data_IF_994411076621
#
_entry.id   IF_994411076621
#
_cell.length_a   1.000
_cell.length_b   1.000
_cell.length_c   1.000
_cell.angle_alpha   90.00
_cell.angle_beta   90.00
_cell.angle_gamma   90.00
#
_symmetry.space_group_name_H-M   'P 1'
#
loop_
_entity.id
_entity.type
_entity.pdbx_description
1 polymer ?
#
# COMPACT_ATOMS: atom_id res chain seq x y z
N UNK A 1 -22.46 -13.01 10.50
CA UNK A 1 -23.30 -13.41 9.85
C UNK A 1 -22.59 -13.51 8.19
N UNK A 2 -22.67 -14.76 7.60
CA UNK A 2 -22.33 -15.13 6.45
C UNK A 2 -23.77 -15.37 5.04
N UNK A 3 -23.60 -14.37 4.30
CA UNK A 3 -24.79 -14.69 3.40
C UNK A 3 -23.74 -14.85 1.37
N UNK A 4 -24.43 -15.01 0.53
CA UNK A 4 -24.10 -15.51 -0.51
C UNK A 4 -24.47 -14.72 -1.66
N UNK A 5 -23.54 -14.08 -2.72
CA UNK A 5 -23.51 -13.72 -3.56
C UNK A 5 -22.99 -14.50 -5.24
N UNK A 6 -23.07 -13.43 -6.32
CA UNK A 6 -22.64 -14.36 -7.61
C UNK A 6 -21.46 -13.76 -8.32
N UNK A 7 -20.35 -14.78 -8.24
CA UNK A 7 -19.00 -13.92 -9.16
C UNK A 7 -19.21 -15.30 -10.63
N UNK A 8 -19.08 -14.87 -11.37
CA UNK A 8 -18.73 -15.36 -12.72
C UNK A 8 -19.95 -16.30 -13.29
N UNK A 9 -20.94 -16.45 -12.73
CA UNK A 9 -22.28 -17.50 -12.21
C UNK A 9 -21.88 -18.56 -11.22
N UNK A 10 -20.63 -18.38 -10.69
CA UNK A 10 -20.62 -19.00 -9.35
C UNK A 10 -21.28 -18.47 -8.13
N UNK A 11 -21.83 -19.17 -7.03
CA UNK A 11 -22.14 -18.83 -5.63
C UNK A 11 -20.66 -18.31 -4.48
N UNK A 12 -20.70 -17.38 -4.63
CA UNK A 12 -19.22 -17.26 -3.42
C UNK A 12 -20.10 -16.47 -2.09
N UNK A 13 -19.35 -16.61 -0.87
CA UNK A 13 -20.12 -16.72 0.74
C UNK A 13 -19.12 -15.28 0.71
N UNK A 14 -19.88 -14.46 1.27
CA UNK A 14 -19.48 -13.45 1.70
C UNK A 14 -19.73 -13.16 3.52
N UNK A 15 -18.69 -12.21 3.96
CA UNK A 15 -19.21 -12.06 5.66
C UNK A 15 -19.69 -10.84 5.55
N UNK A 16 -20.28 -10.02 6.39
CA UNK A 16 -20.89 -9.12 6.96
C UNK A 16 -19.92 -7.94 7.29
N UNK A 17 -19.54 -6.74 6.35
CA UNK A 17 -18.61 -5.46 6.42
C UNK A 17 -17.31 -6.01 5.22
N UNK A 18 -17.20 -7.26 4.70
CA UNK A 18 -16.09 -7.45 3.88
C UNK A 18 -16.18 -7.06 2.82
N UNK A 19 -15.28 -6.24 1.58
CA UNK A 19 -15.11 -6.01 0.61
C UNK A 19 -15.29 -7.04 -0.43
N UNK A 20 -15.86 -6.48 -1.57
CA UNK A 20 -15.93 -7.54 -2.47
C UNK A 20 -14.19 -8.04 -2.96
N UNK A 21 -13.20 -7.31 -2.96
CA UNK A 21 -11.83 -7.48 -3.11
C UNK A 21 -12.02 -8.84 -1.87
N UNK A 22 -11.67 -8.43 -0.55
CA UNK A 22 -11.51 -9.14 0.24
C UNK A 22 -11.97 -10.68 0.11
N UNK A 23 -13.35 -10.61 -0.10
CA UNK A 23 -14.16 -11.84 -0.76
C UNK A 23 -13.71 -12.71 -1.77
N UNK A 24 -13.24 -11.87 -2.96
CA UNK A 24 -13.06 -12.55 -3.76
C UNK A 24 -11.80 -13.32 -3.96
N UNK A 25 -10.66 -12.53 -3.39
CA UNK A 25 -9.27 -13.57 -3.04
C UNK A 25 -9.25 -14.73 -2.37
N UNK A 26 -10.51 -14.38 -1.57
CA UNK A 26 -10.44 -15.55 -0.43
C UNK A 26 -10.97 -16.71 -1.44
N UNK A 27 -11.18 -16.72 -2.49
CA UNK A 27 -12.01 -17.54 -3.29
C UNK A 27 -11.27 -18.15 -4.80
N UNK A 28 -9.73 -17.36 -4.15
CA UNK A 28 -8.76 -17.76 -5.47
C UNK A 28 -9.37 -16.67 -6.70
N UNK A 29 -9.79 -15.86 -6.67
CA UNK A 29 -10.00 -14.79 -7.94
C UNK A 29 -9.20 -13.65 -7.68
N UNK A 30 -8.20 -14.26 -8.35
CA UNK A 30 -7.18 -12.71 -8.52
C UNK A 30 -7.62 -11.45 -9.18
N UNK A 31 -7.63 -10.55 -8.30
CA UNK A 31 -7.82 -9.24 -8.75
C UNK A 31 -6.76 -8.21 -8.71
N UNK A 32 -6.12 -7.90 -10.02
CA UNK A 32 -5.12 -7.15 -9.59
C UNK A 32 -5.00 -5.53 -9.19
N UNK A 33 -4.53 -5.40 -8.15
CA UNK A 33 -4.19 -4.08 -7.03
C UNK A 33 -2.82 -3.26 -7.38
N UNK A 34 -2.88 -2.51 -7.13
CA UNK A 34 -1.51 -1.38 -6.75
C UNK A 34 -1.56 -0.72 -5.50
N UNK A 35 -2.64 0.08 -4.65
CA UNK A 35 -2.92 0.70 -3.88
C UNK A 35 -3.40 0.05 -2.69
N UNK A 36 -3.17 -1.12 -2.73
CA UNK A 36 -3.96 -2.03 -1.81
C UNK A 36 -2.70 -3.06 -0.93
N UNK A 37 -2.78 -3.14 0.13
CA UNK A 37 -1.83 -4.51 0.74
C UNK A 37 -1.98 -4.16 2.65
N UNK A 38 -2.32 -5.52 2.45
CA UNK A 38 -3.07 -5.90 4.23
C UNK A 38 -1.66 -5.05 4.96
N UNK A 39 -2.51 -5.01 6.58
CA UNK A 39 -3.26 -4.34 7.12
C UNK A 39 -4.53 -3.18 6.64
N UNK A 40 -3.67 -2.29 5.39
CA UNK A 40 -3.89 -0.74 5.47
C UNK A 40 -5.36 -0.94 4.97
N UNK A 41 -6.55 0.19 5.21
CA UNK A 41 -7.66 0.45 4.94
C UNK A 41 -7.30 0.55 3.30
N UNK A 42 -8.79 0.10 2.55
CA UNK A 42 -8.67 0.24 0.89
C UNK A 42 -8.55 1.59 0.90
N UNK A 43 -7.27 1.60 -0.20
CA UNK A 43 -7.22 3.46 -0.91
C UNK A 43 -8.03 3.63 -1.94
N UNK A 44 -8.22 2.98 -2.63
CA UNK A 44 -9.50 3.12 -3.90
C UNK A 44 -8.34 3.87 -5.31
N UNK A 45 -7.14 4.53 -5.42
CA UNK A 45 -6.80 4.98 -6.37
C UNK A 45 -5.89 4.83 -7.26
N UNK A 46 -5.67 3.48 -7.34
CA UNK A 46 -4.92 2.77 -8.95
C UNK A 46 -6.53 2.09 -9.59
N UNK A 47 -7.57 2.13 -8.89
CA UNK A 47 -8.52 1.69 -9.79
C UNK A 47 -8.39 0.31 -10.50
N UNK A 48 -7.00 -0.42 -10.42
CA UNK A 48 -7.42 -1.76 -11.16
C UNK A 48 -8.17 -2.66 -10.19
N UNK A 49 -8.38 -3.12 -9.34
CA UNK A 49 -9.49 -3.63 -8.55
C UNK A 49 -10.94 -3.66 -9.34
N UNK A 50 -11.18 -2.85 -10.59
CA UNK A 50 -11.96 -2.77 -11.15
C UNK A 50 -13.11 -4.21 -11.48
N UNK A 51 -13.91 -4.39 -11.41
CA UNK A 51 -14.86 -5.35 -11.80
C UNK A 51 -16.15 -4.66 -11.87
N UNK A 52 -17.08 -5.77 -12.88
CA UNK A 52 -18.42 -5.39 -13.51
C UNK A 52 -19.68 -5.61 -12.19
N UNK A 53 -20.36 -4.61 -11.84
CA UNK A 53 -21.83 -5.03 -10.68
C UNK A 53 -22.96 -4.91 -11.03
N UNK A 54 -23.86 -5.83 -11.54
CA UNK A 54 -25.33 -5.92 -12.19
C UNK A 54 -25.70 -4.80 -11.29
N UNK A 55 -26.67 -3.90 -12.05
CA UNK A 55 -27.21 -3.36 -11.64
C UNK A 55 -29.07 -3.62 -11.32
N UNK A 56 -29.51 -2.91 -9.97
CA UNK A 56 -30.21 -3.57 -9.44
C UNK A 56 -31.53 -3.01 -10.35
N UNK A 57 -31.90 -1.92 -11.21
CA UNK A 57 -32.60 -1.37 -11.92
C UNK A 57 -32.90 -1.50 -13.40
N UNK A 58 -31.51 -1.51 -13.95
CA UNK A 58 -31.33 -1.11 -15.06
C UNK A 58 -30.87 -2.71 -15.89
N UNK A 59 -31.43 -3.29 -16.84
CA UNK A 59 -30.73 -3.76 -17.90
C UNK A 59 -29.19 -3.49 -17.77
N UNK A 60 -28.17 -4.33 -17.32
CA UNK A 60 -26.71 -3.14 -17.64
C UNK A 60 -25.79 -4.03 -16.30
N UNK A 61 -24.46 -3.69 -16.62
CA UNK A 61 -23.20 -4.06 -15.65
C UNK A 61 -22.74 -2.49 -15.33
N UNK A 62 -22.56 -2.51 -13.93
CA UNK A 62 -21.80 -0.69 -13.66
C UNK A 62 -20.07 -0.72 -13.20
N UNK A 63 -19.45 -0.51 -13.57
CA UNK A 63 -17.89 -0.62 -13.15
C UNK A 63 -17.80 0.27 -11.52
N UNK A 64 -17.20 -0.92 -10.92
CA UNK A 64 -16.98 -0.76 -9.02
C UNK A 64 -15.45 -0.99 -9.09
N UNK A 65 -15.20 -0.03 -7.87
CA UNK A 65 -13.89 -0.50 -7.42
C UNK A 65 -14.03 -1.68 -5.90
N UNK A 66 -13.96 -2.90 -6.53
CA UNK A 66 -13.95 -4.30 -5.28
C UNK A 66 -13.06 -3.74 -4.15
N UNK A 67 -12.08 -3.16 -4.36
CA UNK A 67 -11.41 -2.68 -2.86
C UNK A 67 -12.28 -1.79 -1.62
N UNK A 68 -13.39 -0.78 -2.56
CA UNK A 68 -14.17 -0.07 -1.68
C UNK A 68 -15.22 -0.35 -1.04
N UNK A 69 -15.51 -1.79 -2.30
CA UNK A 69 -17.57 -2.33 -2.26
C UNK A 69 -17.40 -2.94 -1.67
N UNK A 70 -18.38 -2.50 -0.08
CA UNK A 70 -19.04 -3.43 0.80
C UNK A 70 -20.14 -4.39 -0.40
N UNK A 71 -19.57 -6.07 0.16
CA UNK A 71 -20.07 -7.08 -0.15
C UNK A 71 -21.75 -6.95 0.29
N UNK A 72 -22.77 -7.83 -0.50
CA UNK A 72 -24.42 -7.93 -0.17
C UNK A 72 -25.51 -8.51 -0.81
N UNK A 73 -26.06 -9.25 -0.02
CA UNK A 73 -26.80 -10.42 -0.14
C UNK A 73 -26.96 -10.14 -1.91
N UNK A 74 -27.31 -11.00 -2.59
CA UNK A 74 -27.68 -11.33 -4.45
C UNK A 74 -26.92 -9.88 -5.02
N UNK A 75 -25.91 -9.75 -4.80
CA UNK A 75 -24.97 -9.08 -5.99
C UNK A 75 -24.76 -10.16 -7.02
N UNK A 76 -24.49 -9.24 -8.26
CA UNK A 76 -24.01 -10.35 -9.48
C UNK A 76 -22.76 -9.81 -9.42
N UNK A 77 -21.65 -9.81 -9.81
CA UNK A 77 -20.20 -9.92 -10.02
C UNK A 77 -19.76 -10.19 -11.33
N UNK A 78 -19.40 -9.84 -12.22
CA UNK A 78 -18.28 -10.10 -13.01
C UNK A 78 -16.87 -9.42 -12.82
N UNK A 79 -16.03 -10.48 -12.80
CA UNK A 79 -14.74 -10.13 -12.88
C UNK A 79 -13.85 -10.36 -14.19
N UNK A 80 -14.53 -11.35 -15.21
CA UNK A 80 -13.78 -11.16 -16.42
C UNK A 80 -14.71 -10.74 -17.30
N UNK A 81 -14.21 -9.89 -18.11
CA UNK A 81 -15.06 -9.48 -19.31
C UNK A 81 -14.30 -8.14 -20.55
N UNK A 82 -14.34 -8.36 -21.76
CA UNK A 82 -13.72 -7.37 -22.65
C UNK A 82 -13.51 -6.26 -22.33
N UNK A 83 -14.49 -5.70 -21.79
CA UNK A 83 -14.77 -4.03 -20.86
C UNK A 83 -13.82 -4.17 -19.97
N UNK A 84 -13.87 -5.03 -18.96
CA UNK A 84 -12.99 -5.06 -17.65
C UNK A 84 -11.52 -5.20 -18.44
N UNK A 85 -11.07 -5.99 -19.41
CA UNK A 85 -9.68 -5.90 -19.80
C UNK A 85 -9.40 -4.87 -20.09
N UNK A 86 -10.08 -4.23 -21.02
CA UNK A 86 -9.56 -2.51 -21.80
C UNK A 86 -9.51 -1.70 -20.81
N UNK A 87 -10.47 -1.62 -19.76
CA UNK A 87 -10.18 -0.22 -18.77
C UNK A 87 -9.09 -1.00 -18.02
N UNK A 88 -8.73 -2.09 -17.52
CA UNK A 88 -7.32 -2.38 -17.17
C UNK A 88 -6.06 -1.78 -18.05
N UNK A 89 -6.50 -2.36 -19.15
CA UNK A 89 -4.81 -2.04 -20.24
C UNK A 89 -4.83 -0.49 -20.19
N UNK A 90 -5.90 0.35 -20.26
CA UNK A 90 -6.21 1.94 -20.50
C UNK A 90 -5.76 2.67 -18.70
N UNK A 91 -6.05 1.98 -17.81
CA UNK A 91 -5.52 2.16 -16.24
C UNK A 91 -4.02 1.63 -16.07
N UNK A 92 -3.58 1.25 -16.53
CA UNK A 92 -1.97 0.64 -16.70
C UNK A 92 -1.13 1.45 -17.50
N UNK A 93 -1.96 2.17 -18.64
CA UNK A 93 -1.23 3.12 -19.65
C UNK A 93 -1.13 4.48 -19.05
N UNK A 94 -2.14 4.49 -18.20
CA UNK A 94 -2.44 5.99 -16.95
C UNK A 94 -1.11 5.99 -16.15
N UNK A 95 -0.87 4.73 -15.44
CA UNK A 95 -0.26 4.87 -14.12
C UNK A 95 1.36 4.27 -14.38
N UNK A 96 1.66 3.87 -15.87
CA UNK A 96 3.03 3.97 -16.38
C UNK A 96 3.42 5.26 -16.80
N UNK A 97 2.74 6.04 -17.18
CA UNK A 97 3.00 7.33 -17.44
C UNK A 97 3.34 8.39 -16.53
N UNK A 98 2.76 7.68 -14.93
CA UNK A 98 3.28 8.67 -13.90
C UNK A 98 4.84 8.39 -13.64
N UNK A 99 5.12 6.98 -14.34
CA UNK A 99 6.25 6.31 -13.74
C UNK A 99 7.09 5.50 -14.40
N UNK A 100 7.48 6.14 -15.70
CA UNK A 100 8.22 5.13 -16.92
C UNK A 100 9.39 4.54 -16.14
N UNK A 101 10.22 5.23 -15.57
CA UNK A 101 11.34 4.55 -15.12
C UNK A 101 11.48 3.64 -13.47
N UNK A 102 10.53 3.35 -13.23
CA UNK A 102 10.36 2.34 -12.01
C UNK A 102 9.77 0.96 -12.42
N UNK A 103 11.25 0.01 -12.63
CA UNK A 103 10.80 -1.12 -12.86
C UNK A 103 10.10 -2.42 -11.93
N UNK A 104 10.40 -2.05 -10.92
CA UNK A 104 8.89 -2.74 -10.07
C UNK A 104 8.16 -2.68 -10.28
N UNK A 105 7.85 -1.23 -10.73
CA UNK A 105 6.07 -0.98 -11.01
C UNK A 105 6.10 -1.82 -12.03
N UNK A 106 6.81 -1.49 -13.06
CA UNK A 106 6.49 -2.18 -14.43
C UNK A 106 6.14 -3.30 -14.62
N UNK A 107 6.88 -4.20 -13.25
CA UNK A 107 6.81 -5.44 -13.74
C UNK A 107 5.25 -6.04 -12.80
N UNK A 108 5.09 -4.80 -11.87
CA UNK A 108 3.26 -5.06 -11.41
C UNK A 108 2.31 -4.95 -12.56
N UNK A 109 2.38 -3.70 -12.93
CA UNK A 109 1.72 -3.77 -13.95
C UNK A 109 1.48 -4.49 -14.99
N UNK A 110 2.37 -4.92 -15.85
CA UNK A 110 2.64 -6.14 -16.75
C UNK A 110 1.73 -7.08 -16.23
N UNK A 111 1.47 -7.62 -14.81
CA UNK A 111 1.03 -8.74 -14.21
C UNK A 111 -0.38 -8.39 -14.28
N UNK A 112 -0.43 -7.42 -13.89
CA UNK A 112 -2.02 -6.78 -13.49
C UNK A 112 -2.76 -6.97 -14.87
N UNK A 113 -1.95 -7.17 -16.15
CA UNK A 113 -3.02 -7.00 -17.62
C UNK A 113 -2.69 -8.36 -18.38
N UNK A 114 -1.64 -9.22 -17.95
CA UNK A 114 -1.30 -10.31 -18.18
C UNK A 114 -0.66 -10.00 -19.69
N UNK A 115 -0.32 -8.93 -20.21
CA UNK A 115 0.62 -8.96 -21.47
C UNK A 115 1.35 -7.17 -20.99
N UNK A 116 2.82 -7.53 -21.29
CA UNK A 116 4.02 -6.02 -21.77
C UNK A 116 3.38 -5.64 -22.78
N UNK A 117 2.54 -4.13 -22.32
CA UNK A 117 2.13 -3.50 -23.29
C UNK A 117 3.24 -2.03 -23.54
N UNK A 118 3.67 -2.00 -24.71
CA UNK A 118 4.61 -1.14 -25.13
C UNK A 118 3.98 0.39 -25.08
N UNK A 119 4.88 0.95 -24.41
CA UNK A 119 4.38 2.32 -24.21
C UNK A 119 4.47 3.12 -26.24
N UNK A 120 2.53 3.69 -25.90
CA UNK A 120 2.48 3.89 -27.54
C UNK A 120 2.97 5.42 -27.44
N UNK A 121 4.06 5.39 -28.39
CA UNK A 121 4.82 6.96 -28.65
C UNK A 121 5.00 7.75 -27.73
N UNK A 122 6.52 7.51 -28.06
CA UNK A 122 7.46 8.92 -27.93
C UNK A 122 6.91 9.34 -26.02
N UNK A 123 7.45 8.75 -25.09
CA UNK A 123 7.31 9.48 -23.78
C UNK A 123 8.54 10.28 -22.86
N UNK A 124 8.87 11.73 -23.09
CA UNK A 124 9.87 12.26 -22.15
C UNK A 124 10.37 11.17 -21.62
N UNK A 125 11.64 10.81 -21.00
CA UNK A 125 12.40 9.98 -20.39
C UNK A 125 12.93 11.63 -19.57
N UNK A 126 12.09 11.74 -18.39
CA UNK A 126 12.60 13.08 -18.21
C UNK A 126 13.42 12.82 -16.59
N UNK A 127 14.84 13.31 -16.56
CA UNK A 127 15.77 13.31 -15.11
C UNK A 127 15.12 13.87 -14.52
N UNK A 128 14.38 13.38 -13.54
CA UNK A 128 13.76 13.85 -12.44
C UNK A 128 13.45 12.72 -10.93
N UNK A 129 13.22 12.85 -9.78
CA UNK A 129 12.80 12.12 -8.99
C UNK A 129 11.93 11.31 -9.25
N UNK A 130 12.59 9.79 -8.81
CA UNK A 130 11.79 8.97 -9.07
C UNK A 130 10.00 9.20 -8.28
N UNK A 131 8.96 9.24 -9.72
CA UNK A 131 7.84 9.40 -9.33
C UNK A 131 6.55 8.92 -8.62
N UNK A 132 6.08 9.84 -7.88
CA UNK A 132 5.12 9.01 -7.36
C UNK A 132 3.75 8.96 -7.76
N UNK A 133 3.14 7.74 -7.99
CA UNK A 133 1.81 7.06 -8.83
C UNK A 133 0.19 7.77 -7.54
N UNK A 134 0.99 8.46 -6.83
CA UNK A 134 -0.18 8.81 -5.89
C UNK A 134 -1.22 7.67 -5.24
N UNK A 135 -0.77 6.50 -4.75
CA UNK A 135 -1.02 5.15 -4.45
C UNK A 135 -1.57 5.54 -3.24
N UNK A 136 -1.04 6.26 -2.11
CA UNK A 136 -1.67 6.97 -0.64
C UNK A 136 -0.53 5.39 0.38
N UNK A 137 -0.53 4.49 -0.26
CA UNK A 137 0.23 3.36 0.58
C UNK A 137 1.22 3.85 1.94
N UNK A 138 2.09 5.07 1.30
CA UNK A 138 2.85 5.45 2.26
C UNK A 138 2.28 6.46 3.40
N UNK A 139 1.59 7.40 3.02
CA UNK A 139 0.39 8.26 4.01
C UNK A 139 -0.16 7.27 4.80
N UNK A 140 -0.87 6.20 4.58
CA UNK A 140 -1.46 5.34 5.31
C UNK A 140 -0.46 4.87 6.09
N UNK A 141 -0.01 3.95 5.57
CA UNK A 141 0.94 3.03 6.80
C UNK A 141 1.71 3.97 7.57
N UNK A 142 2.08 4.97 7.22
CA UNK A 142 2.62 6.13 8.46
C UNK A 142 1.81 6.54 9.16
N UNK A 143 0.39 6.80 8.92
CA UNK A 143 -1.15 7.62 9.88
C UNK A 143 -1.47 5.84 10.88
N UNK A 144 -1.92 4.94 10.32
CA UNK A 144 -3.06 3.84 10.63
C UNK A 144 -2.02 2.71 11.13
N UNK A 145 -0.76 2.27 10.51
CA UNK A 145 -0.40 1.37 11.16
C UNK A 145 1.51 1.85 12.43
N UNK A 146 1.69 3.02 11.46
CA UNK A 146 3.14 3.47 12.63
C UNK A 146 2.44 4.89 13.70
N UNK A 147 0.91 5.26 12.96
CA UNK A 147 1.03 6.55 14.35
C UNK A 147 1.54 7.57 14.41
N UNK A 148 2.37 8.03 13.50
CA UNK A 148 3.68 8.86 12.99
C UNK A 148 3.07 10.25 11.93
N UNK A 149 2.01 10.10 11.73
CA UNK A 149 1.36 11.06 10.05
C UNK A 149 2.21 12.03 10.03
N UNK A 150 3.42 11.57 9.79
CA UNK A 150 4.79 12.09 9.09
C UNK A 150 4.61 12.57 7.41
N UNK A 151 3.68 11.59 6.77
CA UNK A 151 3.34 12.34 5.69
C UNK A 151 1.89 12.10 5.49
N UNK A 152 2.32 13.40 4.22
CA UNK A 152 0.52 13.98 3.38
C UNK A 152 0.26 13.54 1.88
N UNK A 153 -0.84 13.71 1.20
CA UNK A 153 -0.42 14.25 0.11
C UNK A 153 -0.94 15.11 -0.07
N UNK A 154 0.00 16.18 -0.52
CA UNK A 154 0.29 17.67 -0.93
C UNK A 154 0.21 18.09 -1.99
N UNK A 155 -0.61 18.67 -2.81
CA UNK A 155 -0.51 19.85 -3.91
C UNK A 155 -2.23 19.06 -4.60
N UNK A 156 -2.45 19.42 -5.57
CA UNK A 156 -3.86 18.93 -6.35
C UNK A 156 -3.53 18.53 -7.67
N UNK A 157 -3.95 17.75 -7.92
CA UNK A 157 -4.53 17.58 -9.56
C UNK A 157 -3.05 16.51 -10.42
N UNK A 158 -2.36 17.28 -10.93
CA UNK A 158 -1.11 16.89 -11.87
C UNK A 158 0.28 16.94 -10.44
N UNK A 159 0.09 18.14 -10.28
CA UNK A 159 1.04 18.52 -8.44
C UNK A 159 0.81 17.24 -7.54
N UNK A 160 0.01 16.55 -7.10
CA UNK A 160 -0.26 16.14 -5.91
C UNK A 160 0.59 14.64 -5.91
N UNK A 161 0.95 14.77 -5.02
CA UNK A 161 2.13 14.28 -4.48
C UNK A 161 2.41 13.22 -2.41
N UNK A 162 2.54 12.20 -2.60
CA UNK A 162 2.87 12.11 -1.06
C UNK A 162 4.02 12.77 -0.64
N UNK A 163 4.56 13.63 0.63
CA UNK A 163 6.00 14.32 0.65
C UNK A 163 5.27 14.04 2.18
N UNK A 164 6.52 14.73 3.03
CA UNK A 164 6.40 15.56 4.54
C UNK A 164 5.82 16.91 4.10
N UNK A 165 4.85 17.02 5.13
CA UNK A 165 4.18 18.33 5.39
C UNK A 165 5.60 19.42 5.72
N UNK A 166 5.21 20.36 5.86
CA UNK A 166 6.08 21.31 7.02
C UNK A 166 5.28 21.57 7.93
N UNK A 167 6.62 21.49 8.89
CA UNK A 167 6.78 21.17 10.25
C UNK A 167 7.67 22.35 11.06
N UNK A 168 7.56 22.67 12.37
CA UNK A 168 8.80 23.46 12.94
C UNK A 168 9.98 23.18 13.07
N UNK A 169 10.84 24.10 13.17
CA UNK A 169 12.20 23.66 13.15
C UNK A 169 12.58 22.75 14.07
N UNK A 170 12.78 21.62 14.06
CA UNK A 170 13.43 20.45 15.25
C UNK A 170 12.37 19.68 15.55
N UNK A 171 11.06 19.97 15.25
CA UNK A 171 9.79 18.72 15.21
C UNK A 171 9.16 17.91 14.10
N UNK A 172 9.97 17.26 13.56
CA UNK A 172 9.92 16.30 12.59
C UNK A 172 9.39 14.71 13.14
N UNK A 173 7.73 14.39 12.76
CA UNK A 173 7.35 13.67 13.90
C UNK A 173 7.75 12.18 12.83
N UNK A 174 8.57 12.18 12.03
CA UNK A 174 9.07 11.50 11.78
C UNK A 174 9.82 10.13 12.36
N UNK A 175 9.80 8.48 12.56
CA UNK A 175 10.75 8.20 13.44
C UNK A 175 11.43 7.69 12.60
N UNK A 176 11.96 7.60 11.40
CA UNK A 176 12.73 6.78 10.03
C UNK A 176 12.45 4.94 10.07
N UNK A 177 11.31 4.62 10.78
CA UNK A 177 10.91 3.71 10.97
C UNK A 177 11.19 2.75 9.26
N UNK A 178 11.05 3.27 7.83
CA UNK A 178 11.20 2.95 6.54
C UNK A 178 10.12 1.93 5.97
N UNK A 179 8.65 1.95 6.76
CA UNK A 179 7.85 1.39 6.43
C UNK A 179 6.61 1.84 5.05
N UNK A 180 7.29 3.26 5.08
CA UNK A 180 7.05 3.91 3.62
C UNK A 180 7.40 3.86 2.25
N UNK A 181 8.78 3.46 2.77
CA UNK A 181 9.82 3.22 1.85
C UNK A 181 9.51 1.31 1.24
N UNK A 182 9.51 0.93 1.84
CA UNK A 182 8.86 -1.03 1.52
C UNK A 182 7.53 -1.52 0.99
N UNK A 183 6.88 -0.33 1.20
CA UNK A 183 5.15 -0.59 0.65
C UNK A 183 5.35 0.82 -1.09
N UNK A 184 6.71 1.52 -1.26
CA UNK A 184 6.25 2.33 -2.50
C UNK A 184 6.51 1.26 -3.69
N UNK A 185 5.78 1.58 -4.84
CA UNK A 185 5.75 0.99 -5.57
C UNK A 185 6.68 1.12 -6.37
N UNK A 186 7.26 2.73 -6.55
CA UNK A 186 8.18 3.45 -7.34
C UNK A 186 9.41 3.73 -6.81
N UNK A 187 9.64 3.12 -5.36
CA UNK A 187 10.78 3.78 -4.70
C UNK A 187 10.92 5.73 -4.39
N UNK A 188 9.46 6.23 -4.38
CA UNK A 188 9.55 7.59 -4.60
C UNK A 188 9.95 7.70 -2.88
N UNK A 189 9.14 7.35 -1.91
CA UNK A 189 8.69 7.19 -0.84
C UNK A 189 10.66 7.02 0.26
N UNK A 190 11.33 6.33 -0.25
CA UNK A 190 12.72 5.92 0.05
C UNK A 190 13.40 7.67 0.26
N UNK A 191 12.83 8.66 -0.06
CA UNK A 191 13.60 10.01 0.25
C UNK A 191 13.24 10.46 1.61
N UNK A 192 11.75 10.48 2.00
CA UNK A 192 11.29 11.12 3.03
C UNK A 192 12.18 10.26 4.32
N UNK A 193 12.95 9.12 4.65
CA UNK A 193 14.03 9.27 5.60
C UNK A 193 14.77 10.09 6.07
N UNK A 194 15.29 10.60 4.84
CA UNK A 194 16.50 11.87 5.20
C UNK A 194 16.29 12.99 6.57
N UNK A 195 15.27 14.06 6.49
CA UNK A 195 14.86 14.65 7.37
C UNK A 195 14.97 14.11 8.82
N UNK A 196 13.70 13.08 8.38
CA UNK A 196 13.50 12.22 9.94
C UNK A 196 14.50 11.85 10.69
N UNK A 197 15.61 11.32 10.10
CA UNK A 197 16.78 10.66 10.41
C UNK A 197 17.75 11.40 10.86
N UNK A 198 17.73 12.30 10.46
CA UNK A 198 18.71 13.47 11.08
C UNK A 198 18.33 14.41 12.28
N UNK A 199 16.70 14.60 12.33
CA UNK A 199 16.09 15.08 13.36
C UNK A 199 16.50 14.39 14.75
N UNK A 200 16.37 12.93 14.38
CA UNK A 200 16.36 11.70 15.10
C UNK A 200 17.83 11.36 16.09
N UNK A 201 19.21 12.00 14.64
CA UNK A 201 20.61 12.01 15.20
C UNK A 201 21.08 13.19 15.31
N UNK A 202 20.25 14.24 15.89
CA UNK A 202 20.52 15.62 15.83
C UNK A 202 19.50 15.73 17.62
N UNK A 203 18.60 14.08 18.28
CA UNK A 203 18.25 14.37 19.62
C UNK A 203 19.64 14.06 20.28
N UNK A 204 19.95 15.27 21.21
CA UNK A 204 21.22 14.92 22.33
C UNK A 204 20.47 14.01 23.92
N UNK A 205 19.21 14.36 23.87
CA UNK A 205 18.51 13.65 25.02
C UNK A 205 18.66 12.32 25.12
N UNK A 206 18.48 12.04 26.23
CA UNK A 206 18.95 10.74 26.83
C UNK A 206 17.91 10.23 27.20
N UNK A 207 17.02 9.43 27.61
CA UNK A 207 17.24 7.58 26.48
C UNK A 207 16.78 8.57 24.96
N UNK A 208 17.32 7.60 23.91
CA UNK A 208 17.51 8.18 22.94
C UNK A 208 16.29 6.83 22.01
N UNK A 209 14.91 6.87 22.29
CA UNK A 209 14.16 5.49 22.04
C UNK A 209 14.62 5.01 20.53
N UNK A 210 14.58 3.39 20.98
CA UNK A 210 14.91 2.35 19.43
C UNK A 210 13.74 2.95 18.46
N UNK A 211 13.84 2.80 17.27
CA UNK A 211 12.72 2.98 16.42
C UNK A 211 11.60 1.45 16.48
N UNK A 212 12.09 0.53 16.81
CA UNK A 212 11.15 -0.26 17.04
C UNK A 212 10.53 -0.64 18.41
N UNK A 213 10.73 0.69 19.77
CA UNK A 213 10.29 0.93 21.08
C UNK A 213 9.02 1.25 20.36
N UNK A 214 9.27 2.57 19.59
CA UNK A 214 9.14 3.98 18.80
C UNK A 214 7.39 3.03 18.16
N UNK A 215 7.57 2.11 17.57
CA UNK A 215 6.81 1.47 16.60
C UNK A 215 6.12 0.34 17.57
N UNK A 216 6.07 0.47 19.24
CA UNK A 216 5.69 -0.78 19.39
C UNK A 216 5.86 -1.75 19.76
N UNK A 217 6.74 -2.10 18.37
CA UNK A 217 7.76 -4.15 18.81
C UNK A 217 8.56 -4.66 19.43
N UNK A 218 9.10 -3.30 20.01
CA UNK A 218 10.15 -4.08 21.40
C UNK A 218 9.82 -3.12 22.72
N UNK A 219 10.66 -3.84 23.92
CA UNK A 219 10.46 -3.01 25.07
C UNK A 219 10.72 -1.66 24.75
N UNK A 220 10.99 -0.93 25.99
CA UNK A 220 11.58 0.68 25.70
C UNK A 220 13.24 0.31 26.18
N UNK A 221 13.51 0.25 24.42
CA UNK A 221 15.47 -0.31 24.64
C UNK A 221 15.89 1.35 23.88
N UNK A 222 16.97 1.59 24.70
CA UNK A 222 17.35 2.66 23.72
C UNK A 222 18.51 2.31 23.16
N UNK A 223 18.51 3.38 21.65
CA UNK A 223 19.21 3.24 20.54
C UNK A 223 20.60 2.68 21.19
N UNK A 224 21.56 1.98 20.87
CA UNK A 224 22.90 2.36 21.51
C UNK A 224 23.63 2.70 19.91
N UNK A 225 22.82 2.45 18.00
CA UNK A 225 23.76 2.21 17.09
C UNK A 225 23.49 4.25 16.49
N UNK A 226 22.86 5.04 17.38
CA UNK A 226 22.19 6.54 16.95
C UNK A 226 21.41 6.46 15.51
N UNK A 227 20.88 5.49 15.64
CA UNK A 227 19.83 5.52 14.32
C UNK A 227 20.41 4.41 13.36
N UNK A 228 21.37 4.11 13.27
CA UNK A 228 22.17 3.50 11.90
C UNK A 228 21.94 1.93 12.08
N UNK A 229 20.65 1.63 12.03
CA UNK A 229 19.92 0.41 11.75
C UNK A 229 20.79 -0.76 11.07
N UNK A 230 21.35 -0.34 10.20
CA UNK A 230 22.02 -1.24 9.10
C UNK A 230 22.91 -1.97 9.64
N UNK A 231 23.31 -1.61 10.99
CA UNK A 231 24.43 -2.45 11.40
C UNK A 231 23.85 -2.76 13.06
N UNK A 232 22.80 -2.84 13.29
CA UNK A 232 22.07 -2.80 14.99
C UNK A 232 21.27 -4.67 14.35
N UNK A 233 21.64 -5.48 15.45
CA UNK A 233 21.41 -6.38 15.81
C UNK A 233 19.83 -7.14 15.92
N UNK A 234 19.37 -5.99 16.64
CA UNK A 234 17.59 -5.80 16.20
C UNK A 234 17.00 -5.57 15.65
N UNK A 235 17.35 -4.72 14.77
CA UNK A 235 17.02 -4.25 13.04
C UNK A 235 17.02 -5.61 12.38
N UNK A 236 18.79 -6.33 12.07
CA UNK A 236 18.83 -7.48 11.96
C UNK A 236 17.63 -8.79 12.15
N UNK A 237 17.42 -8.92 13.48
CA UNK A 237 16.57 -9.96 14.18
C UNK A 237 15.06 -9.28 13.44
N UNK A 238 14.29 -8.15 13.60
CA UNK A 238 12.94 -8.04 13.33
C UNK A 238 13.22 -8.42 11.86
N UNK A 239 13.85 -7.88 10.26
CA UNK A 239 13.87 -8.52 9.28
C UNK A 239 14.15 -9.33 9.20
N UNK A 240 14.71 -10.46 9.53
CA UNK A 240 14.33 -12.10 9.66
C UNK A 240 12.72 -12.67 10.04
N UNK A 241 12.23 -11.93 11.59
CA UNK A 241 10.81 -12.23 11.71
C UNK A 241 10.16 -11.65 10.63
N UNK A 242 10.33 -10.67 9.76
CA UNK A 242 9.20 -10.21 8.58
C UNK A 242 9.52 -11.14 7.45
N UNK A 243 10.34 -11.24 7.24
CA UNK A 243 11.05 -12.32 6.02
C UNK A 243 10.49 -13.91 6.19
N UNK A 244 10.17 -14.57 7.20
CA UNK A 244 9.49 -15.25 8.29
C UNK A 244 8.08 -15.71 7.85
N UNK A 245 7.93 -14.14 8.25
CA UNK A 245 5.97 -13.81 8.17
C UNK A 245 5.56 -13.67 6.90
N UNK A 246 6.72 -13.42 5.58
CA UNK A 246 6.05 -13.38 4.52
C UNK A 246 5.77 -11.94 4.44
N UNK A 247 5.77 -10.85 5.55
CA UNK A 247 5.24 -9.67 5.28
C UNK A 247 6.59 -8.43 5.07
N UNK A 248 6.03 -7.52 4.16
CA UNK A 248 6.99 -6.43 3.48
C UNK A 248 8.29 -5.70 5.20
N UNK A 249 7.49 -5.19 5.64
CA UNK A 249 8.45 -4.96 7.06
C UNK A 249 7.83 -5.25 8.33
N UNK A 250 8.58 -5.02 9.45
CA UNK A 250 8.91 -5.34 10.53
C UNK A 250 7.32 -4.99 11.15
N UNK A 251 6.92 -3.84 10.99
CA UNK A 251 5.78 -2.55 11.44
C UNK A 251 4.33 -3.85 11.28
N UNK A 252 4.24 -4.70 10.02
CA UNK A 252 3.03 -5.55 10.23
C UNK A 252 2.86 -6.86 10.95
N UNK A 253 3.52 -7.14 11.87
CA UNK A 253 4.34 -8.20 12.84
C UNK A 253 3.17 -8.25 14.07
N UNK A 254 2.50 -6.82 13.86
CA UNK A 254 1.74 -6.57 15.15
C UNK A 254 0.37 -7.54 14.93
N UNK A 255 0.39 -7.64 14.00
CA UNK A 255 -1.15 -7.80 12.91
C UNK A 255 -1.44 -9.67 12.51
N UNK A 256 -0.03 -9.95 12.90
CA UNK A 256 0.17 -11.77 12.82
C UNK A 256 0.55 -12.68 13.68
N UNK A 257 0.55 -12.12 15.13
CA UNK A 257 0.61 -12.08 16.41
C UNK A 257 -1.32 -12.49 17.36
N UNK A 258 -2.34 -12.86 16.59
CA UNK A 258 -3.11 -14.09 16.82
C UNK A 258 -2.51 -15.31 17.39
N UNK A 259 -2.48 -14.91 19.00
CA UNK A 259 -2.00 -16.20 19.36
C UNK A 259 -0.96 -16.40 20.82
N UNK A 260 -0.17 -15.30 20.76
CA UNK A 260 1.18 -15.62 21.78
C UNK A 260 1.17 -14.70 23.05
N UNK A 261 0.05 -15.12 24.04
CA UNK A 261 0.26 -14.61 24.96
C UNK A 261 1.47 -14.37 25.95
N UNK A 262 2.17 -13.77 25.95
CA UNK A 262 3.15 -12.97 26.19
C UNK A 262 3.07 -13.41 27.87
N UNK A 263 3.27 -14.75 28.34
CA UNK A 263 3.76 -14.82 29.69
C UNK A 263 5.15 -14.53 30.68
#
# INVERSE_FOLDING_TARGET
MSFVFTVDGQPVDARAGETLLTALRRHSCDIPTLCHADPLSPAGSCRLCVVEMKCRDADGFRMVASCEMATQAGMEIRTQSDALRQTRRALVTLLRRLAPDAPALQARLDRAVGVATSPENGVPTGEGPAPCIRCGLCVQVCGEVVGAHAIAMLGRGRSLRADTPPHPAGTVPCIACGACAALCPTGHAARFPAAGLDALKLRTAVPRPCRYALMGLAPDVACAANYQCAVCDIHHRMLRRAEDAGVAHPVFLKGTEKGTEVR
#
